data_IF_614914652682
#
_entry.id   IF_614914652682
#
_cell.length_a   1.000
_cell.length_b   1.000
_cell.length_c   1.000
_cell.angle_alpha   90.00
_cell.angle_beta   90.00
_cell.angle_gamma   90.00
#
_symmetry.space_group_name_H-M   'P 1'
#
loop_
_entity.id
_entity.type
_entity.pdbx_description
1 polymer ?
#
# COMPACT_ATOMS: atom_id res chain seq x y z
N UNK A 1 -5.10 13.05 17.35
CA UNK A 1 -6.65 13.43 16.84
C UNK A 1 -6.11 14.45 15.08
N UNK A 2 -5.82 15.47 15.53
CA UNK A 2 -5.96 16.41 13.93
C UNK A 2 -4.97 15.78 12.84
N UNK A 3 -3.88 15.62 13.03
CA UNK A 3 -2.62 14.88 12.18
C UNK A 3 -3.42 12.93 11.99
N UNK A 4 -4.20 12.71 12.90
CA UNK A 4 -4.61 11.40 12.30
C UNK A 4 -5.58 11.83 11.19
N UNK A 5 -6.37 12.77 11.29
CA UNK A 5 -7.71 13.40 10.04
C UNK A 5 -6.60 13.88 8.88
N UNK A 6 -5.75 14.18 9.16
CA UNK A 6 -5.19 14.64 7.92
C UNK A 6 -3.84 13.56 7.26
N UNK A 7 -3.71 12.73 7.60
CA UNK A 7 -2.90 11.60 7.03
C UNK A 7 -4.32 10.10 6.87
N UNK A 8 -5.19 10.19 7.23
CA UNK A 8 -6.43 9.55 6.81
C UNK A 8 -6.95 10.17 5.27
N UNK A 9 -6.96 11.35 5.20
CA UNK A 9 -7.25 12.33 4.04
C UNK A 9 -6.24 12.24 3.05
N UNK A 10 -4.56 12.48 3.28
CA UNK A 10 -3.88 11.95 2.58
C UNK A 10 -4.19 10.53 1.86
N UNK A 11 -3.98 9.40 2.85
CA UNK A 11 -4.34 8.37 2.43
C UNK A 11 -5.53 8.33 1.31
N UNK A 12 -6.20 8.88 1.24
CA UNK A 12 -7.92 8.70 1.29
C UNK A 12 -7.38 9.03 -0.61
N UNK A 13 -6.84 10.31 -0.57
CA UNK A 13 -6.84 10.93 -1.51
C UNK A 13 -5.67 10.02 -2.77
N UNK A 14 -4.32 9.92 -2.07
CA UNK A 14 -3.56 9.08 -2.45
C UNK A 14 -4.36 7.87 -3.71
N UNK A 15 -4.63 7.00 -2.79
CA UNK A 15 -5.22 5.56 -2.68
C UNK A 15 -6.11 5.96 -4.25
N UNK A 16 -7.28 6.94 -4.18
CA UNK A 16 -8.14 7.94 -5.03
C UNK A 16 -7.81 8.04 -6.07
N UNK A 17 -6.64 8.70 -6.29
CA UNK A 17 -5.47 9.10 -7.60
C UNK A 17 -5.20 8.08 -7.98
N UNK A 18 -4.54 7.06 -7.45
CA UNK A 18 -3.89 5.62 -8.14
C UNK A 18 -5.02 4.84 -8.64
N UNK A 19 -6.28 4.70 -7.75
CA UNK A 19 -7.35 3.99 -8.29
C UNK A 19 -7.80 4.17 -9.77
N UNK A 20 -7.82 5.47 -9.79
CA UNK A 20 -8.36 6.57 -11.30
C UNK A 20 -7.39 6.05 -12.31
N UNK A 21 -6.00 6.39 -11.84
CA UNK A 21 -4.44 5.88 -13.05
C UNK A 21 -5.09 4.87 -13.23
N UNK A 22 -5.34 3.61 -12.24
CA UNK A 22 -5.07 2.88 -13.20
C UNK A 22 -6.27 2.32 -13.61
N UNK A 23 -7.63 2.32 -13.41
CA UNK A 23 -8.53 2.14 -13.85
C UNK A 23 -8.51 3.13 -15.66
N UNK A 24 -8.08 3.77 -15.39
CA UNK A 24 -7.93 4.65 -16.76
C UNK A 24 -6.99 3.84 -17.18
N UNK A 25 -5.54 3.73 -17.43
CA UNK A 25 -4.46 2.69 -17.73
C UNK A 25 -5.43 1.35 -18.45
N UNK A 26 -6.15 0.81 -17.20
CA UNK A 26 -7.20 -0.61 -17.60
C UNK A 26 -7.79 -0.53 -18.90
N UNK A 27 -8.49 0.54 -18.78
CA UNK A 27 -9.72 0.58 -20.22
C UNK A 27 -8.90 0.81 -21.53
N UNK A 28 -7.76 1.94 -21.51
CA UNK A 28 -7.16 2.61 -22.50
C UNK A 28 -6.05 1.31 -23.09
N UNK A 29 -5.78 0.11 -22.33
CA UNK A 29 -5.35 -0.84 -22.51
C UNK A 29 -5.56 -2.14 -23.07
N UNK A 30 -7.26 -2.13 -23.08
CA UNK A 30 -8.30 -3.03 -23.19
C UNK A 30 -7.98 -3.89 -22.07
N UNK A 31 -7.42 -3.72 -20.81
CA UNK A 31 -6.70 -4.97 -20.11
C UNK A 31 -5.48 -6.08 -20.53
N UNK A 32 -4.87 -4.99 -21.68
CA UNK A 32 -3.90 -5.62 -22.31
C UNK A 32 -2.46 -5.84 -21.53
N UNK A 33 -2.16 -4.43 -20.77
CA UNK A 33 -1.11 -4.04 -19.60
C UNK A 33 -1.28 -5.20 -18.52
N UNK A 34 -2.77 -5.25 -18.27
CA UNK A 34 -3.17 -6.45 -16.93
C UNK A 34 -2.38 -7.80 -17.67
N UNK A 35 -3.23 -8.42 -18.57
CA UNK A 35 -2.49 -9.43 -19.47
C UNK A 35 -1.30 -9.81 -19.38
N UNK A 36 -0.29 -9.01 -19.60
CA UNK A 36 1.30 -8.71 -19.70
C UNK A 36 1.37 -8.87 -18.34
N UNK A 37 1.44 -7.77 -17.39
CA UNK A 37 1.88 -8.21 -15.88
C UNK A 37 1.22 -9.61 -15.48
N UNK A 38 0.21 -9.74 -15.76
CA UNK A 38 -0.52 -11.48 -15.38
C UNK A 38 -0.04 -12.32 -15.97
N UNK A 39 1.21 -12.39 -17.07
CA UNK A 39 0.87 -13.31 -17.97
C UNK A 39 1.93 -14.15 -17.95
N UNK A 40 2.53 -14.27 -16.85
CA UNK A 40 3.88 -14.99 -15.72
C UNK A 40 3.75 -14.53 -14.38
N UNK A 41 3.48 -15.88 -13.27
CA UNK A 41 3.71 -15.63 -12.40
C UNK A 41 4.71 -15.11 -11.70
N UNK A 42 6.31 -15.42 -12.29
CA UNK A 42 7.26 -15.53 -11.97
C UNK A 42 8.08 -13.60 -12.13
N UNK A 43 6.99 -13.03 -12.78
CA UNK A 43 7.33 -11.67 -13.38
C UNK A 43 6.63 -10.63 -12.22
N UNK A 44 5.00 -11.18 -11.68
CA UNK A 44 4.37 -10.63 -10.92
C UNK A 44 5.11 -10.74 -9.33
N UNK A 45 5.91 -11.63 -8.83
CA UNK A 45 6.87 -11.76 -7.84
C UNK A 45 8.19 -10.75 -8.02
N UNK A 46 8.63 -10.42 -8.83
CA UNK A 46 9.57 -9.70 -9.19
C UNK A 46 9.28 -8.36 -9.45
N UNK A 47 8.15 -7.57 -9.96
CA UNK A 47 7.34 -6.76 -9.97
C UNK A 47 7.32 -6.35 -8.60
N UNK A 48 6.48 -7.19 -7.50
CA UNK A 48 5.77 -7.13 -6.30
C UNK A 48 7.06 -6.69 -5.75
N UNK A 49 8.05 -7.41 -5.87
CA UNK A 49 9.01 -7.24 -4.82
C UNK A 49 9.74 -5.76 -5.36
N UNK A 50 9.79 -5.49 -6.75
CA UNK A 50 10.44 -4.01 -6.72
C UNK A 50 9.67 -2.72 -6.13
N UNK A 51 8.44 -3.41 -6.21
CA UNK A 51 7.30 -2.24 -5.73
C UNK A 51 7.80 -2.00 -4.10
N UNK A 52 7.72 -2.99 -3.70
CA UNK A 52 7.93 -3.18 -2.28
C UNK A 52 8.83 -2.52 -1.55
N UNK A 53 10.39 -2.73 -2.26
CA UNK A 53 11.34 -1.95 -2.09
C UNK A 53 11.51 -0.45 -2.42
N UNK A 54 10.32 -0.08 -2.75
CA UNK A 54 10.59 1.46 -2.84
C UNK A 54 9.78 1.83 -1.77
N UNK A 55 10.85 2.99 -0.65
CA UNK A 55 10.79 3.64 0.19
C UNK A 55 9.53 4.31 0.57
N UNK A 56 8.54 3.92 1.45
CA UNK A 56 7.00 4.95 1.38
C UNK A 56 5.92 3.63 1.01
N UNK A 57 4.67 4.14 0.97
CA UNK A 57 3.89 4.16 0.87
C UNK A 57 3.83 3.51 -0.73
N UNK A 58 4.14 3.91 -1.44
CA UNK A 58 3.73 3.80 -3.07
C UNK A 58 3.37 2.64 -3.62
N UNK A 59 4.46 1.61 -3.46
CA UNK A 59 4.53 0.76 -3.77
C UNK A 59 3.99 -0.71 -3.27
N UNK A 60 3.41 -0.33 -2.34
CA UNK A 60 2.17 -1.33 -1.55
C UNK A 60 1.05 -0.81 -1.80
N UNK A 61 0.77 0.46 -1.43
CA UNK A 61 -0.94 1.01 -2.65
C UNK A 61 -0.43 0.66 -4.34
N UNK A 62 0.24 0.36 -4.85
CA UNK A 62 0.21 0.07 -6.31
C UNK A 62 -0.23 -1.35 -6.24
N UNK A 63 0.85 -2.47 -5.38
CA UNK A 63 0.40 -3.43 -5.59
C UNK A 63 -0.95 -4.40 -5.14
N UNK A 64 -1.91 -3.56 -3.94
CA UNK A 64 -2.85 -3.35 -3.21
C UNK A 64 -4.16 -3.16 -4.34
N UNK A 65 -3.77 -2.11 -5.52
CA UNK A 65 -4.58 -1.53 -6.45
C UNK A 65 -4.46 -2.68 -7.66
N UNK A 66 -4.01 -3.16 -8.06
CA UNK A 66 -3.33 -4.29 -9.10
C UNK A 66 -4.38 -5.54 -8.67
N UNK A 67 -4.12 -5.76 -7.29
CA UNK A 67 -4.29 -6.78 -6.76
C UNK A 67 -5.93 -7.08 -6.67
N UNK A 68 -6.51 -5.57 -6.33
CA UNK A 68 -7.94 -5.25 -6.58
C UNK A 68 -8.15 -5.71 -7.51
N UNK A 69 -7.31 -5.00 -8.78
CA UNK A 69 -8.18 -5.30 -10.09
C UNK A 69 -8.26 -6.86 -10.94
N UNK A 70 -7.47 -7.91 -9.81
CA UNK A 70 -6.94 -8.99 -10.02
C UNK A 70 -6.28 -9.27 -10.94
N UNK A 71 -5.30 -8.27 -11.64
CA UNK A 71 -3.84 -8.42 -12.39
C UNK A 71 -2.87 -8.87 -11.77
N UNK A 72 -2.95 -9.07 -10.46
CA UNK A 72 -1.85 -9.86 -9.50
C UNK A 72 -2.05 -10.93 -8.81
N UNK A 73 -1.41 -11.76 -8.43
CA UNK A 73 -1.87 -12.88 -7.75
C UNK A 73 -1.59 -12.42 -6.16
N UNK A 74 -2.65 -13.12 -5.29
CA UNK A 74 -2.06 -12.57 -3.69
C UNK A 74 -0.35 -13.24 -3.20
N UNK A 75 0.25 -13.97 -3.88
CA UNK A 75 1.42 -14.56 -3.79
C UNK A 75 2.17 -13.30 -4.03
N UNK A 76 2.03 -12.76 -5.14
CA UNK A 76 2.37 -11.38 -5.48
C UNK A 76 2.30 -10.16 -4.63
N UNK A 77 0.80 -9.94 -3.98
CA UNK A 77 0.52 -9.05 -3.31
C UNK A 77 1.60 -9.31 -1.92
N UNK A 78 1.59 -9.81 -1.26
CA UNK A 78 2.35 -10.87 -0.45
C UNK A 78 3.83 -10.62 -0.61
N UNK A 79 4.39 -11.13 -1.57
CA UNK A 79 5.61 -10.38 -2.11
C UNK A 79 5.73 -9.00 -1.60
N UNK A 80 4.71 -8.10 -2.58
CA UNK A 80 4.91 -6.72 -1.93
C UNK A 80 5.25 -5.89 -0.85
N UNK A 81 4.15 -6.68 0.24
CA UNK A 81 4.19 -6.69 1.39
C UNK A 81 5.19 -7.36 2.19
N UNK A 82 5.80 -7.89 1.86
CA UNK A 82 7.10 -8.20 3.13
C UNK A 82 8.41 -7.86 2.22
N UNK A 83 8.52 -7.26 1.11
CA UNK A 83 9.15 -6.69 1.15
C UNK A 83 9.76 -4.78 1.04
N UNK A 84 8.68 -4.57 2.14
CA UNK A 84 8.27 -3.17 2.15
C UNK A 84 8.55 -2.92 3.72
N UNK A 85 9.31 -1.30 3.95
CA UNK A 85 9.31 -1.10 5.65
C UNK A 85 8.70 -0.08 5.33
N UNK A 86 7.67 -0.12 4.36
CA UNK A 86 6.85 1.75 4.50
C UNK A 86 8.09 3.08 4.88
N UNK A 87 7.48 3.41 5.70
CA UNK A 87 7.80 5.19 6.32
C UNK A 87 8.89 4.98 6.83
N UNK A 88 9.36 4.02 7.50
CA UNK A 88 10.40 3.28 8.78
C UNK A 88 11.90 3.42 7.34
N UNK A 89 11.81 2.99 6.57
CA UNK A 89 12.81 2.81 5.61
C UNK A 89 13.55 4.31 5.18
N UNK A 90 13.13 5.36 5.02
CA UNK A 90 13.55 6.75 5.40
C UNK A 90 14.14 6.60 6.95
N UNK A 91 13.77 6.52 7.66
CA UNK A 91 14.26 6.73 9.07
C UNK A 91 15.64 5.97 9.55
N UNK A 92 15.60 4.37 8.46
CA UNK A 92 16.67 3.93 8.54
C UNK A 92 17.41 4.11 7.60
N UNK A 93 17.04 4.70 6.65
CA UNK A 93 18.37 5.04 5.13
C UNK A 93 19.12 6.66 5.74
N UNK A 94 17.99 7.39 6.33
CA UNK A 94 18.76 8.69 7.43
C UNK A 94 19.77 8.34 8.66
N UNK A 95 19.44 7.33 8.97
CA UNK A 95 20.27 7.23 10.39
C UNK A 95 21.39 6.31 10.10
N UNK A 96 21.25 5.66 8.94
CA UNK A 96 22.05 4.06 8.63
C UNK A 96 21.91 3.88 7.28
N UNK A 97 22.75 4.68 5.89
CA UNK A 97 21.83 4.44 4.54
C UNK A 97 22.69 3.14 4.40
N UNK A 98 23.61 2.12 5.16
CA UNK A 98 24.27 1.07 5.09
C UNK A 98 22.86 0.42 5.35
N UNK A 99 22.68 -0.01 6.26
CA UNK A 99 22.06 -0.92 7.48
C UNK A 99 20.53 -0.81 6.15
N UNK A 100 19.88 0.28 6.12
CA UNK A 100 19.16 0.37 5.05
C UNK A 100 19.14 -0.27 3.95
N UNK A 101 20.06 -0.53 2.93
CA UNK A 101 20.07 -0.84 1.70
C UNK A 101 20.16 -2.52 1.62
N UNK A 102 20.84 -2.92 3.06
CA UNK A 102 21.42 -4.16 3.23
C UNK A 102 19.68 -5.15 3.56
N UNK A 103 18.34 -4.35 4.67
CA UNK A 103 17.08 -4.63 5.20
C UNK A 103 16.81 -5.03 3.53
N UNK A 104 16.62 -3.66 2.92
CA UNK A 104 15.68 -3.59 1.82
C UNK A 104 16.03 -4.68 0.87
N UNK A 105 17.82 -5.44 0.50
CA UNK A 105 17.75 -6.32 -0.37
C UNK A 105 17.95 -7.43 0.52
N UNK A 106 17.80 -7.81 1.96
CA UNK A 106 17.47 -8.91 2.51
C UNK A 106 15.87 -8.93 2.03
N UNK A 107 15.12 -8.28 2.75
CA UNK A 107 13.07 -8.22 2.40
C UNK A 107 13.23 -8.60 1.07
N UNK A 108 13.95 -7.92 0.14
CA UNK A 108 13.45 -7.96 -1.38
C UNK A 108 13.87 -9.98 -2.27
N UNK A 109 14.97 -10.65 -1.64
CA UNK A 109 14.72 -11.86 -1.74
C UNK A 109 14.54 -12.62 -0.52
N UNK A 110 13.51 -12.15 0.54
CA UNK A 110 13.09 -13.13 1.02
C UNK A 110 11.30 -13.35 0.41
N UNK A 111 11.13 -12.42 0.02
CA UNK A 111 10.19 -12.05 -0.45
C UNK A 111 9.55 -12.50 -1.59
N UNK A 112 10.67 -13.15 -2.42
CA UNK A 112 10.25 -13.95 -4.23
C UNK A 112 10.03 -15.44 -3.43
N UNK A 113 10.84 -15.78 -2.82
CA UNK A 113 10.50 -17.70 -2.69
C UNK A 113 9.34 -17.48 -1.63
N UNK A 114 8.85 -16.28 -0.53
CA UNK A 114 7.55 -16.33 0.17
C UNK A 114 6.27 -16.38 -0.96
N UNK A 115 6.08 -15.47 -1.76
CA UNK A 115 5.16 -15.24 -2.63
C UNK A 115 4.97 -16.43 -3.56
N UNK A 116 6.05 -17.10 -4.06
CA UNK A 116 6.22 -18.13 -4.97
C UNK A 116 5.60 -19.38 -4.09
N UNK A 117 5.70 -20.01 -2.55
CA UNK A 117 5.52 -20.65 -2.47
C UNK A 117 4.13 -21.00 -1.46
N UNK A 118 3.65 -19.63 -1.36
CA UNK A 118 2.12 -18.95 -1.11
C UNK A 118 0.97 -19.59 -2.35
N UNK A 119 1.87 -18.89 -3.35
CA UNK A 119 1.15 -19.26 -4.86
C UNK A 119 0.74 -21.25 -4.92
N UNK A 120 1.60 -21.66 -4.62
CA UNK A 120 1.77 -22.97 -4.79
C UNK A 120 0.96 -23.43 -3.64
N UNK A 121 0.75 -23.14 -2.55
CA UNK A 121 0.17 -23.73 -1.17
C UNK A 121 -1.40 -23.36 -1.54
N UNK A 122 -1.71 -21.87 -1.87
CA UNK A 122 -3.03 -21.33 -2.33
C UNK A 122 -3.75 -21.66 -3.73
N UNK A 123 -3.12 -22.30 -4.52
CA UNK A 123 -3.43 -22.74 -5.78
C UNK A 123 -4.81 -23.01 -6.24
N UNK A 124 -5.55 -24.00 -5.59
CA UNK A 124 -6.84 -24.50 -5.48
C UNK A 124 -7.63 -23.42 -4.82
N UNK A 125 -6.97 -22.89 -3.17
CA UNK A 125 -8.36 -21.93 -2.58
C UNK A 125 -8.07 -20.79 -2.69
N UNK A 126 -7.14 -20.03 -3.51
CA UNK A 126 -6.73 -19.09 -4.43
C UNK A 126 -8.55 -18.45 -4.83
N UNK A 127 -9.19 -19.16 -5.63
CA UNK A 127 -10.55 -18.86 -6.47
C UNK A 127 -11.44 -18.41 -5.33
N UNK A 128 -11.83 -19.56 -4.62
CA UNK A 128 -13.22 -19.58 -3.14
C UNK A 128 -13.10 -18.51 -2.33
N UNK A 129 -11.44 -18.10 -1.74
CA UNK A 129 -10.96 -17.93 -0.51
C UNK A 129 -10.60 -16.11 -0.64
N UNK A 130 -9.66 -15.77 -1.59
CA UNK A 130 -9.38 -14.26 -1.94
C UNK A 130 -10.14 -14.20 -2.71
N UNK A 131 -11.15 -14.21 -3.67
CA UNK A 131 -11.83 -12.99 -4.10
C UNK A 131 -12.59 -12.05 -3.86
N UNK A 132 -11.80 -10.72 -4.12
CA UNK A 132 -12.26 -9.65 -3.72
C UNK A 132 -13.28 -9.58 -4.95
N UNK A 133 -14.61 -9.08 -4.39
CA UNK A 133 -15.26 -8.45 -5.19
C UNK A 133 -15.67 -7.34 -5.33
N UNK A 134 -14.65 -6.77 -5.93
CA UNK A 134 -13.92 -5.17 -5.95
C UNK A 134 -15.15 -4.59 -7.31
N UNK A 135 -14.68 -5.43 -8.27
CA UNK A 135 -15.86 -4.68 -9.86
C UNK A 135 -15.64 -5.93 -10.65
N UNK A 136 -17.47 -5.73 -11.01
CA UNK A 136 -17.75 -6.44 -12.36
C UNK A 136 -17.01 -5.46 -13.12
N UNK A 137 -16.31 -6.26 -14.64
CA UNK A 137 -15.89 -5.50 -15.52
C UNK A 137 -17.36 -5.34 -16.51
N UNK A 138 -17.78 -4.37 -16.49
CA UNK A 138 -19.32 -4.19 -17.62
C UNK A 138 -18.44 -4.13 -19.03
N UNK A 139 -18.41 -5.09 -19.92
CA UNK A 139 -18.12 -5.71 -21.48
C UNK A 139 -18.82 -4.16 -22.25
N UNK A 140 -19.71 -3.36 -21.69
CA UNK A 140 -20.45 -2.46 -22.43
C UNK A 140 -19.11 -1.17 -22.86
N UNK A 141 -19.21 -1.18 -24.41
CA UNK A 141 -19.12 -0.08 -24.97
C UNK A 141 -17.66 1.01 -24.65
N UNK A 142 -16.87 0.55 -24.69
CA UNK A 142 -15.56 1.36 -24.87
C UNK A 142 -15.20 2.58 -25.30
N UNK A 143 -15.42 3.87 -24.83
CA UNK A 143 -15.35 4.95 -25.59
C UNK A 143 -13.77 5.30 -25.59
N UNK A 144 -13.01 4.89 -26.21
CA UNK A 144 -11.79 5.52 -26.32
C UNK A 144 -11.19 6.89 -26.16
N UNK A 145 -10.32 7.02 -25.51
CA UNK A 145 -9.35 8.64 -25.53
C UNK A 145 -9.41 8.85 -26.80
N UNK A 146 -10.20 10.00 -27.15
CA UNK A 146 -9.47 10.71 -28.76
C UNK A 146 -9.21 12.04 -28.30
N UNK A 147 -8.45 12.58 -28.85
CA UNK A 147 -7.88 13.72 -28.58
C UNK A 147 -9.07 14.68 -29.19
N UNK A 148 -9.95 14.34 -29.96
CA UNK A 148 -11.03 15.29 -30.76
C UNK A 148 -11.80 15.30 -30.00
N UNK A 149 -12.62 14.78 -29.10
CA UNK A 149 -13.58 14.58 -27.87
C UNK A 149 -13.15 15.67 -26.72
N UNK A 150 -11.87 16.20 -26.52
CA UNK A 150 -11.31 16.88 -25.30
C UNK A 150 -12.23 18.21 -25.25
N UNK A 151 -11.95 19.14 -26.28
CA UNK A 151 -11.86 20.43 -26.67
C UNK A 151 -13.48 20.51 -26.77
N UNK A 152 -14.61 19.80 -27.00
CA UNK A 152 -15.78 19.73 -27.05
C UNK A 152 -16.41 19.58 -25.18
N UNK A 153 -16.13 18.56 -25.04
CA UNK A 153 -16.12 18.48 -23.44
C UNK A 153 -15.55 19.22 -22.27
N UNK A 154 -14.43 19.88 -22.50
CA UNK A 154 -14.28 21.50 -21.60
C UNK A 154 -15.06 22.35 -21.67
N UNK A 155 -15.71 22.43 -22.77
CA UNK A 155 -16.76 23.56 -23.14
C UNK A 155 -18.20 23.20 -22.65
N UNK A 156 -18.43 22.02 -22.48
CA UNK A 156 -19.42 21.59 -21.56
C UNK A 156 -19.79 20.79 -20.44
N UNK A 157 -18.38 20.98 -19.67
CA UNK A 157 -18.81 20.57 -18.07
C UNK A 157 -19.38 20.52 -17.38
N UNK A 158 -19.56 18.82 -17.26
CA UNK A 158 -20.89 17.63 -16.41
C UNK A 158 -20.10 18.17 -15.14
N UNK A 159 -20.83 18.35 -13.74
CA UNK A 159 -21.22 18.35 -12.49
C UNK A 159 -19.93 17.51 -11.99
N UNK A 160 -20.02 16.29 -12.60
CA UNK A 160 -18.79 15.15 -11.82
C UNK A 160 -18.12 15.53 -12.66
N UNK A 161 -17.36 16.00 -13.49
CA UNK A 161 -16.17 16.73 -14.35
C UNK A 161 -15.25 17.55 -13.38
N UNK A 162 -16.72 18.56 -13.55
CA UNK A 162 -16.43 19.99 -12.63
C UNK A 162 -15.87 19.37 -11.21
N UNK A 163 -16.58 18.55 -10.51
CA UNK A 163 -16.35 18.21 -8.69
C UNK A 163 -14.72 17.65 -8.60
N UNK A 164 -14.99 16.57 -9.70
CA UNK A 164 -13.80 15.89 -9.72
C UNK A 164 -12.07 16.72 -9.71
N UNK A 165 -12.36 17.43 -11.12
CA UNK A 165 -11.08 18.41 -11.26
C UNK A 165 -10.97 19.34 -9.75
N UNK A 166 -12.14 19.99 -9.57
CA UNK A 166 -11.99 20.86 -8.62
C UNK A 166 -11.60 19.56 -7.22
N UNK A 167 -11.61 18.82 -6.94
CA UNK A 167 -11.25 18.05 -5.61
C UNK A 167 -9.92 17.43 -5.70
N UNK A 168 -8.95 17.86 -7.20
CA UNK A 168 -7.68 16.70 -7.46
C UNK A 168 -6.87 17.93 -7.16
N UNK A 169 -7.73 19.21 -8.19
CA UNK A 169 -6.60 20.38 -7.94
C UNK A 169 -6.11 20.98 -6.41
N UNK A 170 -7.61 21.06 -5.68
CA UNK A 170 -7.69 21.42 -3.97
C UNK A 170 -6.66 20.62 -3.51
N UNK A 171 -6.61 19.22 -3.78
CA UNK A 171 -5.81 18.30 -2.99
C UNK A 171 -4.31 18.70 -3.54
N UNK A 172 -4.00 19.12 -4.45
CA UNK A 172 -2.75 19.30 -5.59
C UNK A 172 -1.95 20.62 -4.71
N UNK A 173 -3.16 21.41 -4.53
CA UNK A 173 -2.69 22.43 -3.45
C UNK A 173 -2.48 22.47 -2.13
N UNK A 174 -3.52 21.44 -1.73
CA UNK A 174 -2.86 21.37 0.08
C UNK A 174 -1.61 20.71 0.32
N UNK A 175 -1.66 19.81 -1.01
CA UNK A 175 -0.26 18.82 -0.73
C UNK A 175 0.79 20.02 -1.31
N UNK A 176 0.74 20.89 -2.33
CA UNK A 176 1.82 21.80 -2.53
C UNK A 176 2.36 22.33 -1.22
N UNK A 177 1.19 23.25 -1.03
CA UNK A 177 1.60 24.21 0.15
C UNK A 177 2.09 23.81 1.90
N UNK A 178 1.91 22.30 1.58
CA UNK A 178 2.10 21.83 2.49
C UNK A 178 1.32 21.65 3.89
N UNK A 179 0.16 21.97 3.49
CA UNK A 179 -1.15 21.58 5.01
C UNK A 179 -1.33 20.22 4.84
N UNK A 180 -1.39 19.52 3.54
CA UNK A 180 -1.23 17.65 4.26
C UNK A 180 -0.13 17.05 3.40
N UNK A 181 0.19 15.99 4.02
CA UNK A 181 1.68 15.62 3.87
C UNK A 181 2.72 15.98 4.46
N UNK A 182 3.89 14.90 3.95
CA UNK A 182 5.56 15.56 4.58
C UNK A 182 5.83 17.29 4.53
N UNK A 183 5.84 17.82 5.89
CA UNK A 183 6.01 19.46 6.05
C UNK A 183 7.33 19.77 5.53
N UNK A 184 8.63 18.86 5.00
CA UNK A 184 9.62 19.39 3.89
C UNK A 184 8.85 18.79 2.73
N UNK A 185 9.84 19.41 1.59
CA UNK A 185 9.90 19.62 0.31
C UNK A 185 11.00 17.41 0.14
N UNK A 186 10.50 16.40 0.36
CA UNK A 186 10.64 15.12 0.27
C UNK A 186 10.66 14.56 -1.02
N UNK A 187 10.75 13.30 -1.39
CA UNK A 187 10.51 12.67 -2.48
C UNK A 187 9.70 11.98 -2.47
N UNK A 188 9.07 11.93 -1.15
CA UNK A 188 7.65 11.65 -1.25
C UNK A 188 6.28 12.22 -1.33
N UNK A 189 6.89 13.86 -1.08
CA UNK A 189 5.95 14.72 -1.30
C UNK A 189 6.16 15.06 -2.80
N UNK A 190 7.04 15.06 -3.51
CA UNK A 190 7.38 15.23 -5.22
C UNK A 190 6.43 14.03 -5.87
N UNK A 191 6.77 12.60 -5.07
CA UNK A 191 5.73 11.30 -5.57
C UNK A 191 4.21 11.67 -5.76
N UNK A 192 3.68 12.24 -4.65
CA UNK A 192 2.54 12.45 -4.11
C UNK A 192 1.74 13.84 -5.19
N UNK A 193 2.40 14.90 -5.25
CA UNK A 193 2.03 15.93 -6.19
C UNK A 193 1.86 15.19 -8.05
N UNK A 194 2.77 14.17 -7.98
CA UNK A 194 2.97 13.71 -9.64
C UNK A 194 2.00 13.05 -9.50
N UNK A 195 1.43 11.88 -8.31
CA UNK A 195 0.44 11.39 -8.71
C UNK A 195 -0.79 12.03 -8.60
N UNK A 196 -1.35 12.82 -8.26
CA UNK A 196 -2.31 13.79 -7.93
C UNK A 196 -2.49 14.22 -9.49
N UNK A 197 -1.25 14.56 -9.93
CA UNK A 197 -0.88 15.82 -11.23
C UNK A 197 -1.69 14.92 -12.29
N UNK A 198 -1.46 13.49 -12.32
CA UNK A 198 -1.63 12.75 -13.13
C UNK A 198 -2.99 12.51 -13.32
N UNK A 199 -3.47 12.19 -11.69
CA UNK A 199 -5.61 12.15 -11.48
C UNK A 199 -5.89 13.36 -12.16
N UNK A 200 -5.07 14.34 -11.91
CA UNK A 200 -6.27 15.86 -12.63
C UNK A 200 -5.77 15.68 -13.84
N UNK A 201 -4.78 15.29 -14.61
CA UNK A 201 -4.86 14.83 -15.96
C UNK A 201 -5.77 14.32 -16.50
N UNK A 202 -5.85 13.18 -16.12
CA UNK A 202 -6.85 11.92 -16.38
C UNK A 202 -8.04 12.67 -16.25
N UNK A 203 -8.75 13.38 -15.81
CA UNK A 203 -9.97 14.03 -15.53
C UNK A 203 -10.02 14.90 -16.16
N UNK A 204 -9.66 15.88 -16.58
CA UNK A 204 -9.72 16.58 -17.65
C UNK A 204 -9.86 15.57 -18.98
N UNK A 205 -9.14 14.69 -19.13
CA UNK A 205 -8.63 14.16 -20.68
C UNK A 205 -10.02 12.44 -20.77
N UNK A 206 -10.11 12.50 -19.63
CA UNK A 206 -11.05 10.92 -19.57
C UNK A 206 -12.60 11.19 -20.50
N UNK A 207 -13.25 10.56 -20.68
CA UNK A 207 -14.79 10.61 -21.30
C UNK A 207 -15.74 10.55 -20.03
N UNK A 208 -17.17 11.25 -20.38
CA UNK A 208 -17.80 11.49 -19.17
C UNK A 208 -18.02 9.90 -18.96
N UNK A 209 -18.46 8.84 -19.83
CA UNK A 209 -19.17 8.06 -19.22
C UNK A 209 -18.30 7.05 -18.26
N UNK A 210 -16.74 7.40 -18.34
CA UNK A 210 -16.14 7.15 -17.31
C UNK A 210 -15.82 7.53 -16.41
N UNK A 211 -16.05 9.05 -16.52
CA UNK A 211 -16.35 9.85 -14.75
C UNK A 211 -17.19 9.54 -14.30
N UNK A 212 -18.58 9.18 -14.70
CA UNK A 212 -19.62 8.75 -14.39
C UNK A 212 -20.22 7.70 -13.71
N UNK A 213 -19.66 6.39 -14.92
CA UNK A 213 -20.40 5.29 -14.36
C UNK A 213 -19.38 4.14 -13.44
N UNK A 214 -17.76 4.53 -13.65
CA UNK A 214 -16.50 4.08 -13.31
C UNK A 214 -16.55 4.89 -12.02
N UNK A 215 -15.96 5.93 -12.28
CA UNK A 215 -15.18 7.08 -11.14
C UNK A 215 -16.04 7.89 -9.97
N UNK A 216 -17.65 7.96 -10.55
CA UNK A 216 -18.59 8.28 -9.33
C UNK A 216 -19.28 7.66 -8.62
N UNK A 217 -20.16 6.70 -10.19
CA UNK A 217 -20.98 5.34 -9.14
C UNK A 217 -20.35 4.55 -8.18
N UNK A 218 -18.97 4.01 -9.32
CA UNK A 218 -18.88 3.02 -8.66
C UNK A 218 -17.50 3.30 -7.34
N UNK A 219 -16.35 4.22 -8.14
CA UNK A 219 -15.15 4.77 -6.85
C UNK A 219 -15.87 5.68 -5.76
N UNK A 220 -16.04 6.71 -6.09
CA UNK A 220 -15.98 7.66 -5.17
C UNK A 220 -17.61 7.98 -4.18
N UNK A 221 -18.58 7.11 -4.95
CA UNK A 221 -19.98 7.02 -3.51
C UNK A 221 -19.37 5.65 -3.15
N UNK A 222 -19.05 4.35 -3.26
CA UNK A 222 -19.30 3.30 -3.27
C UNK A 222 -17.81 2.98 -2.13
N UNK A 223 -16.43 3.33 -2.54
CA UNK A 223 -15.23 2.98 -2.12
C UNK A 223 -14.24 3.82 -0.83
N UNK A 224 -14.58 5.04 -1.47
CA UNK A 224 -14.13 6.47 -0.65
C UNK A 224 -14.65 6.34 0.77
N UNK A 225 -16.15 6.55 1.04
CA UNK A 225 -16.41 6.75 2.40
C UNK A 225 -16.20 5.47 3.28
N UNK A 226 -16.45 4.42 2.78
CA UNK A 226 -15.61 3.24 3.54
C UNK A 226 -14.03 3.14 3.23
N UNK A 227 -13.09 3.42 2.66
CA UNK A 227 -11.92 3.89 2.73
C UNK A 227 -11.67 4.40 4.02
N UNK A 228 -12.18 6.01 3.57
CA UNK A 228 -11.74 6.82 4.64
C UNK A 228 -12.13 6.25 5.99
N UNK A 229 -13.23 6.30 6.36
CA UNK A 229 -13.92 5.64 7.34
C UNK A 229 -13.06 4.70 8.59
N UNK A 230 -12.43 3.41 7.40
CA UNK A 230 -12.07 2.61 7.46
C UNK A 230 -10.37 2.81 8.38
N UNK A 231 -10.10 3.99 7.47
CA UNK A 231 -8.60 4.40 7.22
C UNK A 231 -8.52 5.02 9.08
N UNK A 232 -9.08 6.23 9.16
CA UNK A 232 -9.24 7.06 10.01
C UNK A 232 -9.81 5.83 11.36
N UNK A 233 -10.45 4.98 11.26
CA UNK A 233 -11.43 4.17 12.53
C UNK A 233 -9.45 3.19 12.75
N UNK A 234 -8.74 2.72 11.92
CA UNK A 234 -7.41 2.12 12.42
C UNK A 234 -6.80 2.93 12.76
N UNK A 235 -6.50 3.91 12.12
CA UNK A 235 -5.35 5.10 12.93
C UNK A 235 -5.53 5.41 14.47
N UNK A 236 -7.09 5.63 14.61
CA UNK A 236 -7.35 5.89 16.06
C UNK A 236 -6.95 4.81 16.90
N UNK A 237 -7.73 3.44 16.08
CA UNK A 237 -7.53 2.70 17.04
C UNK A 237 -5.83 2.19 17.87
N UNK A 238 -4.78 2.40 16.24
CA UNK A 238 -3.53 2.18 16.83
C UNK A 238 -3.00 3.31 17.95
N UNK A 239 -3.37 4.64 17.44
CA UNK A 239 -2.90 6.31 18.46
C UNK A 239 -3.01 5.31 19.48
N UNK A 240 -4.49 5.09 20.41
CA UNK A 240 -5.40 4.80 21.86
C UNK A 240 -4.14 3.76 22.05
N UNK A 241 -4.07 2.65 21.53
CA UNK A 241 -3.06 1.75 21.95
C UNK A 241 -1.83 1.76 22.17
N UNK A 242 -0.97 2.26 21.44
CA UNK A 242 0.17 2.89 21.27
C UNK A 242 0.73 3.33 22.13
N UNK A 243 -0.29 4.75 22.86
CA UNK A 243 0.21 5.52 24.03
C UNK A 243 -0.46 4.41 25.24
N UNK A 244 -0.97 3.64 25.04
CA UNK A 244 -1.09 2.94 26.55
C UNK A 244 -0.07 1.77 26.89
N UNK A 245 0.34 1.14 26.18
CA UNK A 245 1.59 0.23 25.93
C UNK A 245 2.69 0.88 26.36
N UNK A 246 3.71 0.77 27.31
CA UNK A 246 4.96 1.43 27.45
C UNK A 246 5.59 -0.25 26.85
N UNK A 247 5.74 0.05 25.69
CA UNK A 247 7.18 -1.22 25.61
C UNK A 247 7.93 -1.34 25.55
N UNK A 248 9.08 -0.02 25.87
CA UNK A 248 9.94 -0.17 26.30
C UNK A 248 10.32 -0.76 27.85
N UNK A 249 10.12 -1.11 28.67
CA UNK A 249 9.98 -2.13 29.68
C UNK A 249 9.50 -3.25 29.82
N UNK A 250 8.98 -3.69 28.54
CA UNK A 250 8.53 -5.19 28.04
C UNK A 250 9.69 -5.69 27.59
N UNK A 251 10.60 -5.04 26.92
CA UNK A 251 12.06 -5.52 26.14
C UNK A 251 13.26 -6.43 26.94
N UNK A 252 13.38 -6.18 28.50
CA UNK A 252 14.66 -6.14 28.80
C UNK A 252 14.64 -7.76 29.56
N UNK A 253 13.70 -8.77 29.42
CA UNK A 253 13.88 -9.58 29.96
C UNK A 253 14.45 -11.07 29.18
N UNK A 254 13.63 -11.49 28.10
CA UNK A 254 13.91 -12.11 27.27
C UNK A 254 14.18 -12.05 25.64
N UNK A 255 14.89 -12.01 25.21
CA UNK A 255 15.45 -11.91 23.33
C UNK A 255 14.06 -12.62 22.81
N UNK A 256 13.69 -13.90 22.93
CA UNK A 256 12.54 -14.44 22.30
C UNK A 256 11.24 -13.78 22.31
N UNK A 257 11.12 -13.42 23.75
CA UNK A 257 9.76 -12.65 24.29
C UNK A 257 9.85 -11.69 23.19
N UNK A 258 10.75 -10.47 23.27
CA UNK A 258 10.73 -9.42 22.21
C UNK A 258 10.84 -9.71 20.55
N UNK A 259 11.81 -10.80 19.91
CA UNK A 259 10.77 -11.51 18.96
C UNK A 259 9.34 -11.64 18.65
N UNK A 260 8.64 -12.08 19.35
CA UNK A 260 7.82 -12.41 19.33
C UNK A 260 6.47 -10.87 19.44
N UNK A 261 6.91 -10.34 20.74
CA UNK A 261 6.07 -8.88 20.72
C UNK A 261 6.42 -8.09 18.72
N UNK A 262 7.42 -7.98 18.72
CA UNK A 262 8.06 -7.81 17.69
C UNK A 262 6.94 -7.58 16.44
N UNK A 263 7.10 -9.15 16.21
CA UNK A 263 6.21 -9.62 15.21
C UNK A 263 4.87 -9.51 15.87
N UNK A 264 4.44 -9.49 16.37
CA UNK A 264 2.98 -9.04 17.59
C UNK A 264 2.49 -7.49 16.72
N UNK A 265 2.88 -7.06 17.24
CA UNK A 265 3.66 -5.49 17.01
C UNK A 265 3.36 -5.33 15.13
N UNK A 266 4.19 -6.16 14.31
CA UNK A 266 4.29 -5.68 12.82
C UNK A 266 3.00 -5.99 12.30
N UNK A 267 1.74 -6.66 13.15
CA UNK A 267 0.48 -7.84 12.78
C UNK A 267 -0.20 -5.49 12.44
N UNK A 268 0.35 -5.08 13.21
CA UNK A 268 -0.36 -3.60 12.86
C UNK A 268 0.04 -3.05 11.77
N UNK A 269 -1.44 -2.60 10.73
CA UNK A 269 -1.23 -1.74 9.31
C UNK A 269 -0.90 -0.43 9.72
N UNK A 270 -0.06 0.00 10.18
CA UNK A 270 1.04 1.37 10.68
C UNK A 270 2.29 1.36 10.52
N UNK A 271 2.76 2.44 9.91
CA UNK A 271 4.45 2.91 9.81
C UNK A 271 4.62 3.08 11.62
N UNK A 272 4.36 3.17 12.28
CA UNK A 272 4.57 4.24 13.68
C UNK A 272 4.84 3.27 14.98
N UNK A 273 4.41 2.18 15.39
CA UNK A 273 4.60 0.65 15.70
C UNK A 273 5.74 0.25 15.98
N UNK A 274 6.06 0.38 14.46
CA UNK A 274 7.30 -0.54 14.02
C UNK A 274 8.44 0.31 13.88
N UNK A 275 8.64 1.70 13.94
CA UNK A 275 9.54 2.60 14.39
C UNK A 275 10.40 2.17 15.24
N UNK A 276 9.83 2.73 16.12
CA UNK A 276 10.30 1.60 17.89
C UNK A 276 11.59 0.93 17.34
N UNK A 277 11.11 -0.38 16.61
CA UNK A 277 11.98 -1.37 16.43
C UNK A 277 13.45 -1.17 15.38
N UNK A 278 13.25 0.00 15.02
CA UNK A 278 14.33 0.49 13.70
C UNK A 278 15.07 1.21 14.77
N UNK A 279 14.73 2.17 15.29
CA UNK A 279 15.53 2.99 16.78
C UNK A 279 16.10 1.88 17.40
N UNK A 280 15.32 0.83 18.36
CA UNK A 280 16.14 -0.27 18.70
C UNK A 280 17.61 -0.68 18.37
N UNK A 281 17.08 -1.74 16.90
CA UNK A 281 17.93 -2.12 16.72
C UNK A 281 19.77 -1.02 16.23
N UNK A 282 19.01 0.12 15.97
CA UNK A 282 20.30 1.33 15.40
C UNK A 282 20.98 1.82 17.18
N UNK A 283 20.34 1.63 17.88
CA UNK A 283 21.09 1.75 19.25
C UNK A 283 21.56 1.01 19.62
N UNK A 284 21.75 -0.56 18.71
CA UNK A 284 22.10 -1.99 19.42
C UNK A 284 21.33 -2.22 20.62
N UNK A 285 20.64 -1.93 20.99
CA UNK A 285 19.52 -2.80 22.04
C UNK A 285 18.62 -4.21 21.57
N UNK A 286 18.19 -4.22 20.29
CA UNK A 286 17.49 -5.63 20.00
C UNK A 286 18.91 -6.19 18.78
N UNK A 287 18.44 -7.58 18.38
CA UNK A 287 19.24 -8.18 17.19
C UNK A 287 18.80 -8.25 15.86
N UNK A 288 19.44 -8.33 14.99
CA UNK A 288 19.06 -8.11 13.61
C UNK A 288 17.79 -9.16 13.06
N UNK A 289 17.58 -10.21 14.16
CA UNK A 289 16.41 -10.70 14.19
C UNK A 289 15.17 -10.33 13.97
N UNK A 290 15.21 -9.82 15.13
CA UNK A 290 13.58 -9.35 15.72
C UNK A 290 13.59 -7.97 14.76
N UNK A 291 14.50 -7.19 14.44
CA UNK A 291 14.64 -5.82 13.36
C UNK A 291 13.64 -6.84 12.00
N UNK A 292 14.35 -7.74 11.62
CA UNK A 292 13.78 -8.43 10.08
C UNK A 292 12.83 -9.15 10.34
N UNK A 293 12.26 -9.71 11.30
CA UNK A 293 11.29 -10.67 11.21
C UNK A 293 9.90 -9.74 11.72
N UNK A 294 10.19 -8.20 12.33
CA UNK A 294 9.01 -7.24 12.72
C UNK A 294 9.15 -6.44 10.89
N UNK A 295 10.23 -6.72 10.58
CA UNK A 295 10.02 -5.85 9.25
C UNK A 295 8.97 -6.72 8.20
N UNK A 296 9.25 -8.10 8.18
CA UNK A 296 9.07 -8.82 7.34
C UNK A 296 7.55 -9.04 7.76
N UNK A 297 6.74 -8.71 8.98
CA UNK A 297 5.01 -9.13 9.57
C UNK A 297 4.77 -7.82 8.65
N UNK A 298 5.43 -6.54 9.31
CA UNK A 298 4.67 -5.30 9.02
C UNK A 298 4.34 -5.16 7.81
N UNK A 299 3.64 -3.98 6.87
CA UNK A 299 3.09 -3.32 5.73
C UNK A 299 2.96 -1.97 5.44
N UNK A 300 3.34 -1.59 6.58
CA UNK A 300 3.01 -0.06 6.37
C UNK A 300 1.30 0.14 6.73
N UNK A 301 1.26 1.68 6.22
CA UNK A 301 -0.06 2.01 6.29
C UNK A 301 -0.66 0.88 4.57
N UNK A 302 0.47 -0.28 3.81
CA UNK A 302 -0.45 -0.32 2.29
C UNK A 302 -1.48 -1.18 2.82
N UNK A 303 -1.42 -1.95 3.53
CA UNK A 303 -2.70 -3.21 3.77
C UNK A 303 -4.26 -2.40 4.48
N UNK A 304 -4.26 -0.83 4.45
CA UNK A 304 -5.08 0.03 5.24
C UNK A 304 -6.15 -0.51 3.99
N UNK A 305 -5.95 -0.04 2.27
CA UNK A 305 -7.47 -0.53 1.95
C UNK A 305 -7.95 -2.12 1.42
N UNK A 306 -7.27 -2.43 2.20
CA UNK A 306 -7.69 -4.47 2.03
C UNK A 306 -8.24 -4.32 2.75
N UNK A 307 -8.04 -4.25 4.06
CA UNK A 307 -8.77 -4.32 5.47
C UNK A 307 -10.33 -3.38 5.03
N UNK A 308 -9.89 -1.94 4.32
CA UNK A 308 -11.25 -1.35 3.98
C UNK A 308 -12.62 -2.58 2.75
N UNK A 309 -11.45 -3.38 2.25
CA UNK A 309 -12.47 -4.05 1.10
C UNK A 309 -12.53 -5.27 1.16
N UNK A 310 -12.11 -6.18 2.36
CA UNK A 310 -11.92 -7.20 2.07
C UNK A 310 -10.96 -7.93 3.59
N UNK A 311 -11.91 -8.12 4.92
CA UNK A 311 -10.59 -8.43 6.04
C UNK A 311 -10.45 -9.82 5.88
N UNK A 312 -10.89 -10.64 4.94
CA UNK A 312 -10.20 -12.32 5.18
C UNK A 312 -9.20 -12.25 3.94
N UNK A 313 -9.06 -11.38 3.08
CA UNK A 313 -7.17 -11.19 2.53
C UNK A 313 -6.57 -10.69 3.77
N UNK A 314 -7.03 -8.96 4.30
CA UNK A 314 -6.40 -8.87 4.87
C UNK A 314 -5.49 -9.93 6.13
N UNK A 315 -6.64 -10.47 6.76
CA UNK A 315 -5.46 -11.38 7.72
C UNK A 315 -5.43 -12.73 6.80
N UNK A 316 -5.64 -12.90 6.19
CA UNK A 316 -4.94 -13.97 5.19
C UNK A 316 -3.24 -13.65 4.98
N UNK A 317 -3.46 -12.38 4.41
CA UNK A 317 -1.95 -11.59 4.15
C UNK A 317 -1.24 -11.67 5.36
N UNK A 318 -1.59 -11.33 6.58
CA UNK A 318 -1.48 -10.57 7.73
C UNK A 318 -0.15 -11.85 8.69
N UNK A 319 -1.27 -13.24 8.54
CA UNK A 319 -0.83 -14.32 9.23
C UNK A 319 0.05 -15.00 8.47
N UNK A 320 0.10 -15.22 7.02
CA UNK A 320 1.21 -15.32 6.11
C UNK A 320 2.66 -14.41 6.66
N UNK A 321 2.63 -13.44 6.45
CA UNK A 321 3.49 -12.04 6.73
C UNK A 321 4.13 -12.71 8.02
N UNK A 322 3.10 -12.62 9.25
CA UNK A 322 3.56 -13.21 10.70
C UNK A 322 4.30 -14.31 10.59
N UNK A 323 3.51 -15.46 10.34
CA UNK A 323 4.12 -17.01 10.29
C UNK A 323 5.85 -17.09 10.03
N UNK A 324 6.13 -16.22 8.24
CA UNK A 324 7.23 -15.93 7.96
C UNK A 324 8.19 -15.14 8.65
N UNK A 325 7.71 -14.28 9.08
CA UNK A 325 8.82 -13.42 9.82
C UNK A 325 9.01 -13.98 10.93
N UNK A 326 8.06 -14.53 11.94
CA UNK A 326 8.69 -15.24 13.33
C UNK A 326 9.00 -16.35 13.09
N UNK A 327 9.09 -17.67 11.64
CA UNK A 327 10.20 -18.27 11.04
C UNK A 327 11.65 -17.80 11.05
N UNK A 328 11.80 -16.86 10.10
CA UNK A 328 13.04 -16.17 9.59
C UNK A 328 13.69 -15.30 11.23
N UNK A 329 13.26 -14.65 11.76
CA UNK A 329 13.27 -14.45 13.02
C UNK A 329 13.98 -15.34 14.10
N UNK A 330 13.55 -15.96 14.29
CA UNK A 330 13.64 -17.25 14.75
C UNK A 330 14.83 -18.20 15.12
N UNK A 331 14.97 -18.79 12.96
CA UNK A 331 16.17 -18.72 12.87
C UNK A 331 17.14 -18.04 12.73
N UNK A 332 17.50 -16.81 12.68
CA UNK A 332 18.21 -15.54 12.83
C UNK A 332 19.16 -15.43 13.92
N UNK A 333 17.87 -15.78 15.30
CA UNK A 333 18.33 -15.67 16.69
C UNK A 333 19.08 -16.72 17.13
N UNK A 334 18.50 -18.28 16.35
CA UNK A 334 19.27 -19.56 16.81
C UNK A 334 20.37 -19.15 16.46
N UNK A 335 20.83 -18.40 15.06
CA UNK A 335 22.34 -18.48 14.82
C UNK A 335 23.44 -16.92 15.59
N UNK A 336 22.16 -16.36 16.45
CA UNK A 336 22.65 -15.39 16.95
C UNK A 336 23.07 -14.15 16.28
N UNK A 337 22.17 -13.97 15.39
CA UNK A 337 21.76 -12.73 14.54
C UNK A 337 20.43 -12.06 14.84
#
# INVERSE_FOLDING_TARGET
>A
MLKILYDSILITIFVFSMMLIIEFLNIQTKGNWGKILGRRRNRQYIIGALLGAIPGCLGSFTAVSLYAHNIISIGALITTMIATMGDETFILLALSPQKGLVIILILFLVSLPSGFLVDLLLKEKQKKFFKCDCMEIHEDKFEYFSLRLVLPQLKSINFERFLLMVLNIFSLLLVAFGFIGPEEWNWVRITIIIVIGIATLISVLASDHFLKEHIWEHILKKHIPRLFLWTLGALIFVELIVHRLNIQEWIQSNKYIVLLIASLVGLVPESGPHIIFVTLYIQGNIPFSVLLASSIVQDGHGMLPVLAHSRRVFLGVKLVNFAIGLSFGFLLMLLGL
#
